data_IF_384346646345
#
_entry.id   IF_384346646345
#
_cell.length_a   1.000
_cell.length_b   1.000
_cell.length_c   1.000
_cell.angle_alpha   90.00
_cell.angle_beta   90.00
_cell.angle_gamma   90.00
#
_symmetry.space_group_name_H-M   'P 1'
#
loop_
_entity.id
_entity.type
_entity.pdbx_description
1 polymer ?
#
# COMPACT_ATOMS: atom_id res chain seq x y z
N UNK A 1 9.48 -15.26 7.79
CA UNK A 1 8.35 -15.65 7.82
C UNK A 1 7.05 -14.58 7.82
N UNK A 2 6.69 -14.23 9.40
CA UNK A 2 5.45 -13.34 8.74
C UNK A 2 5.24 -11.97 8.72
N UNK A 3 6.52 -11.22 7.97
CA UNK A 3 6.70 -10.31 7.06
C UNK A 3 6.08 -10.22 5.39
N UNK A 4 6.43 -11.92 5.28
CA UNK A 4 5.52 -11.92 4.32
C UNK A 4 4.12 -12.47 4.11
N UNK A 5 3.96 -13.02 4.99
CA UNK A 5 2.11 -13.45 5.75
C UNK A 5 1.69 -12.15 5.38
N UNK A 6 2.08 -11.26 6.18
CA UNK A 6 1.84 -9.33 6.17
C UNK A 6 1.48 -9.38 4.73
N UNK A 7 3.19 -9.40 4.24
CA UNK A 7 2.48 -8.65 2.87
C UNK A 7 1.72 -9.02 1.65
N UNK A 8 1.30 -10.40 2.24
CA UNK A 8 0.30 -11.49 1.37
C UNK A 8 -1.10 -10.51 1.85
N UNK A 9 -1.48 -10.35 3.00
CA UNK A 9 -2.46 -9.78 3.32
C UNK A 9 -2.98 -8.77 2.78
N UNK A 10 -1.42 -7.09 3.03
CA UNK A 10 -1.98 -6.14 1.93
C UNK A 10 -2.18 -6.86 0.36
N UNK A 11 -1.35 -7.53 -0.19
CA UNK A 11 -1.34 -7.63 -1.87
C UNK A 11 -2.79 -8.18 -1.97
N UNK A 12 -3.68 -8.97 -1.05
CA UNK A 12 -4.86 -9.93 -1.18
C UNK A 12 -5.95 -8.63 -1.16
N UNK A 13 -5.96 -7.78 0.18
CA UNK A 13 -6.49 -6.54 0.35
C UNK A 13 -6.59 -5.44 -0.73
N UNK A 14 -5.97 -5.28 -1.61
CA UNK A 14 -5.34 -4.57 -3.08
C UNK A 14 -5.66 -5.09 -4.08
N UNK A 15 -6.12 -6.37 -4.37
CA UNK A 15 -6.45 -6.82 -5.35
C UNK A 15 -7.94 -7.65 -5.12
N UNK A 16 -8.63 -7.61 -3.72
CA UNK A 16 -10.57 -7.34 -3.49
C UNK A 16 -10.34 -6.17 -4.02
N UNK A 17 -10.10 -5.08 -3.42
CA UNK A 17 -10.25 -3.80 -3.08
C UNK A 17 -10.44 -2.85 -4.56
N UNK A 18 -9.80 -4.15 -5.41
CA UNK A 18 -9.84 -3.37 -6.92
C UNK A 18 -11.19 -3.49 -7.61
N UNK A 19 -12.28 -4.39 -7.10
CA UNK A 19 -13.46 -4.87 -7.87
C UNK A 19 -14.13 -3.67 -7.10
N UNK A 20 -14.18 -3.06 -6.36
CA UNK A 20 -14.92 -1.80 -5.75
C UNK A 20 -14.30 -0.56 -6.58
N UNK A 21 -15.77 0.20 -6.08
CA UNK A 21 -15.96 1.60 -7.17
C UNK A 21 -15.10 2.64 -6.06
N UNK A 22 -15.29 2.76 -4.79
CA UNK A 22 -15.52 3.89 -4.16
C UNK A 22 -13.33 4.31 -3.64
N UNK A 23 -13.02 5.02 -4.46
CA UNK A 23 -11.45 5.05 -4.35
C UNK A 23 -11.25 5.38 -2.58
N UNK A 24 -11.85 5.96 -2.32
CA UNK A 24 -11.77 6.48 -0.82
C UNK A 24 -11.86 5.36 -0.02
N UNK A 25 -13.08 4.51 0.06
CA UNK A 25 -12.81 3.98 1.06
C UNK A 25 -11.95 2.33 0.61
N UNK A 26 -11.68 2.34 -0.35
CA UNK A 26 -10.22 1.31 -1.29
C UNK A 26 -8.56 1.75 -0.03
N UNK A 27 -9.05 2.88 -0.21
CA UNK A 27 -7.37 3.69 0.01
C UNK A 27 -7.83 3.34 2.20
N UNK A 28 -8.96 3.85 2.79
CA UNK A 28 -8.97 3.56 4.26
C UNK A 28 -8.95 2.01 4.33
N UNK A 29 -9.50 0.85 3.41
CA UNK A 29 -8.73 -0.21 4.00
C UNK A 29 -7.81 -1.03 3.60
N UNK A 30 -7.19 -0.27 2.34
CA UNK A 30 -5.55 -0.62 2.01
C UNK A 30 -4.43 -0.02 3.70
N UNK A 31 -4.71 1.07 4.15
CA UNK A 31 -4.37 1.19 5.02
C UNK A 31 -4.45 0.49 5.69
N UNK A 32 -5.50 0.66 6.83
CA UNK A 32 -6.00 -0.60 7.53
C UNK A 32 -5.06 -1.45 7.69
N UNK A 33 -5.27 -2.17 6.77
CA UNK A 33 -4.57 -3.35 6.49
C UNK A 33 -3.19 -4.27 6.61
N UNK A 34 -2.69 -2.76 6.25
CA UNK A 34 -1.19 -1.73 6.55
C UNK A 34 -0.61 -1.79 7.89
N UNK A 35 -1.68 -1.66 8.71
CA UNK A 35 -1.07 -1.44 10.53
C UNK A 35 -0.34 -2.91 11.17
N UNK A 36 -0.89 -4.02 11.01
CA UNK A 36 -0.53 -4.84 11.42
C UNK A 36 0.84 -5.28 11.16
N UNK A 37 1.17 -5.13 9.73
CA UNK A 37 2.35 -4.80 9.21
C UNK A 37 3.44 -3.26 10.14
N UNK A 38 2.78 -2.85 9.98
CA UNK A 38 4.11 -1.76 10.73
C UNK A 38 4.33 -1.75 12.34
N UNK A 39 3.18 -2.41 12.53
CA UNK A 39 3.00 -2.95 14.24
C UNK A 39 3.94 -4.29 14.48
N UNK A 40 3.76 -4.89 13.40
CA UNK A 40 4.65 -5.85 14.00
C UNK A 40 6.11 -5.88 13.52
N UNK A 41 6.39 -4.88 12.29
CA UNK A 41 7.65 -3.88 12.25
C UNK A 41 8.13 -3.62 13.12
N UNK A 42 7.57 -2.51 14.05
CA UNK A 42 8.14 -1.89 15.21
C UNK A 42 8.15 -2.58 16.40
N UNK A 43 7.66 -3.91 16.35
CA UNK A 43 8.17 -4.78 17.88
C UNK A 43 8.97 -5.81 17.42
N UNK A 44 9.17 -6.34 16.12
CA UNK A 44 9.42 -7.95 15.81
C UNK A 44 10.87 -7.64 15.14
N UNK A 45 10.72 -6.68 14.27
CA UNK A 45 11.99 -6.49 13.20
C UNK A 45 12.74 -5.43 13.76
N UNK A 46 13.82 -5.36 14.05
CA UNK A 46 14.77 -4.18 14.34
C UNK A 46 15.76 -3.85 13.68
N UNK A 47 15.35 -3.91 12.27
CA UNK A 47 16.52 -3.27 11.05
C UNK A 47 15.42 -2.17 10.24
N UNK A 48 16.15 -0.95 10.39
CA UNK A 48 15.36 -0.08 10.01
C UNK A 48 15.65 0.07 8.44
N UNK A 49 16.19 -0.60 7.93
CA UNK A 49 16.43 -0.61 6.72
C UNK A 49 15.24 -0.80 6.15
N UNK A 50 14.52 -1.95 6.23
CA UNK A 50 13.40 -2.40 5.91
C UNK A 50 12.26 -1.45 5.41
N UNK A 51 11.72 -0.11 6.11
CA UNK A 51 11.36 0.57 6.59
C UNK A 51 11.29 1.40 5.20
N UNK A 52 12.42 2.03 4.99
CA UNK A 52 13.28 2.62 3.89
C UNK A 52 12.60 2.22 2.52
N UNK A 53 13.47 0.81 2.25
CA UNK A 53 13.09 0.25 1.21
C UNK A 53 11.81 -0.05 0.83
N UNK A 54 11.34 -0.58 1.62
CA UNK A 54 9.68 -0.52 1.25
C UNK A 54 8.75 0.82 0.86
N UNK A 55 9.09 1.70 1.74
CA UNK A 55 8.62 3.28 1.48
C UNK A 55 9.08 3.87 0.01
N UNK A 56 10.58 3.22 -0.45
CA UNK A 56 10.96 3.59 -1.92
C UNK A 56 10.40 3.31 -2.91
N UNK A 57 9.90 1.94 -2.80
CA UNK A 57 9.34 0.82 -3.66
C UNK A 57 8.10 1.18 -3.98
N UNK A 58 6.98 1.75 -2.91
CA UNK A 58 5.50 2.17 -2.40
C UNK A 58 5.70 3.45 -3.36
N UNK A 59 6.47 4.51 -3.01
CA UNK A 59 6.69 5.61 -3.53
C UNK A 59 6.81 5.69 -4.90
N UNK A 60 7.56 4.68 -5.82
CA UNK A 60 7.98 4.25 -7.24
C UNK A 60 6.51 3.90 -8.13
N UNK A 61 6.16 2.39 -7.08
CA UNK A 61 4.53 2.09 -7.89
C UNK A 61 3.46 3.06 -8.04
N UNK A 62 3.50 3.87 -6.58
CA UNK A 62 2.68 4.88 -6.84
C UNK A 62 3.00 6.31 -7.68
N UNK A 63 4.05 6.77 -8.08
CA UNK A 63 4.28 7.48 -8.90
C UNK A 63 4.23 7.58 -10.33
N UNK A 64 4.70 6.01 -10.38
CA UNK A 64 4.97 5.96 -12.40
C UNK A 64 3.60 5.82 -12.48
N UNK A 65 2.52 5.47 -12.31
CA UNK A 65 0.67 5.44 -12.95
C UNK A 65 0.96 7.03 -13.21
N UNK A 66 0.81 7.80 -12.14
CA UNK A 66 0.44 9.37 -11.92
C UNK A 66 1.36 10.04 -13.29
N UNK A 67 2.91 9.70 -13.23
CA UNK A 67 3.55 10.33 -14.77
C UNK A 67 3.23 9.67 -15.96
N UNK A 68 2.52 8.72 -16.07
CA UNK A 68 1.95 7.89 -17.67
C UNK A 68 0.37 8.74 -17.19
N UNK A 69 -0.40 9.26 -16.53
CA UNK A 69 -1.88 10.04 -16.52
C UNK A 69 -2.46 8.67 -16.93
N UNK A 70 -1.95 7.19 -16.01
CA UNK A 70 -2.45 6.01 -16.23
C UNK A 70 -3.34 5.74 -14.40
N UNK A 71 -3.50 7.07 -13.60
CA UNK A 71 -4.60 7.12 -12.49
C UNK A 71 -4.93 6.41 -12.41
N UNK A 72 -4.86 5.42 -11.85
CA UNK A 72 -5.69 3.90 -11.15
C UNK A 72 -6.83 4.90 -10.08
N UNK A 73 -8.15 4.86 -10.86
CA UNK A 73 -9.09 5.87 -10.82
C UNK A 73 -10.05 4.78 -9.37
N UNK A 74 -9.38 3.56 -9.12
CA UNK A 74 -10.56 3.08 -8.14
C UNK A 74 -9.58 2.91 -6.95
N UNK A 75 -8.23 3.63 -6.62
CA UNK A 75 -7.62 3.89 -5.92
C UNK A 75 -7.46 5.22 -5.25
N UNK A 76 -6.36 6.06 -6.44
CA UNK A 76 -5.98 7.13 -6.66
C UNK A 76 -6.97 8.26 -7.35
N UNK A 77 -7.29 9.27 -6.65
CA UNK A 77 -8.26 10.11 -7.15
C UNK A 77 -7.27 11.57 -8.16
N UNK A 78 -8.17 11.75 -9.26
CA UNK A 78 -7.10 12.83 -9.86
C UNK A 78 -6.65 13.96 -9.25
N UNK A 79 -5.81 14.22 -9.07
CA UNK A 79 -5.62 15.33 -8.72
C UNK A 79 -4.50 15.07 -7.03
N UNK A 80 -4.74 14.03 -6.99
CA UNK A 80 -4.46 13.52 -5.16
C UNK A 80 -3.19 13.00 -4.92
N UNK A 81 -2.08 13.47 -4.59
CA UNK A 81 -0.37 12.94 -4.66
C UNK A 81 -0.52 12.45 -3.43
N UNK A 82 -1.49 12.10 -2.49
CA UNK A 82 -1.76 11.34 -0.86
C UNK A 82 -2.75 10.50 -0.78
#
# INVERSE_FOLDING_TARGET
MLALVLFIIIIFTVMLTRKFSNPWVNRKIIHLSSVPAVISYMYIFTEPYVFFLFSVFFTIMLIIPHIKNREMSWFQLKKNYG
#
